data_IF_827383787312
#
_entry.id   IF_827383787312
#
_cell.length_a   1.000
_cell.length_b   1.000
_cell.length_c   1.000
_cell.angle_alpha   90.00
_cell.angle_beta   90.00
_cell.angle_gamma   90.00
#
_symmetry.space_group_name_H-M   'P 1'
#
loop_
_entity.id
_entity.type
_entity.pdbx_description
1 polymer ?
#
# COMPACT_ATOMS: atom_id res chain seq x y z
N UNK A 1 -37.51 39.09 -51.78
CA UNK A 1 -36.91 37.51 -50.93
C UNK A 1 -36.07 38.57 -49.73
N UNK A 2 -36.04 37.93 -48.27
CA UNK A 2 -36.16 38.60 -47.40
C UNK A 2 -34.50 38.57 -47.47
N UNK A 3 -33.82 39.44 -47.49
CA UNK A 3 -32.10 39.11 -47.34
C UNK A 3 -31.96 39.33 -45.52
N UNK A 4 -31.85 37.47 -45.43
CA UNK A 4 -31.36 37.28 -43.81
C UNK A 4 -29.76 37.51 -43.90
N UNK A 5 -29.39 38.83 -43.15
CA UNK A 5 -27.90 38.98 -42.63
C UNK A 5 -27.95 38.52 -41.29
N UNK A 6 -26.84 37.38 -41.86
CA UNK A 6 -25.99 36.73 -41.01
C UNK A 6 -25.32 37.64 -40.27
N UNK A 7 -25.09 38.40 -38.79
CA UNK A 7 -24.30 38.89 -37.94
C UNK A 7 -23.11 38.02 -37.73
N UNK A 8 -22.05 37.43 -38.46
CA UNK A 8 -21.51 36.09 -38.31
C UNK A 8 -19.89 37.78 -37.70
N UNK A 9 -20.47 37.86 -36.12
CA UNK A 9 -18.68 38.75 -35.66
C UNK A 9 -18.11 37.44 -35.61
N UNK A 10 -16.70 37.61 -36.30
CA UNK A 10 -15.69 36.72 -35.94
C UNK A 10 -15.06 36.87 -34.64
N UNK A 11 -14.47 35.71 -34.09
CA UNK A 11 -13.23 35.84 -32.66
C UNK A 11 -12.08 36.38 -33.36
N UNK A 12 -11.81 37.39 -32.53
CA UNK A 12 -10.77 38.30 -32.54
C UNK A 12 -9.09 37.49 -31.81
N UNK A 13 -8.49 37.29 -32.80
CA UNK A 13 -7.01 36.58 -32.05
C UNK A 13 -6.86 37.57 -31.01
N UNK A 14 -7.07 38.08 -30.75
CA UNK A 14 -6.78 39.30 -29.05
C UNK A 14 -7.55 38.58 -28.27
N UNK A 15 -8.87 38.31 -28.19
CA UNK A 15 -10.07 37.24 -27.50
C UNK A 15 -9.09 35.81 -27.37
N UNK A 16 -8.68 35.26 -28.18
CA UNK A 16 -8.28 33.85 -27.96
C UNK A 16 -6.81 33.97 -27.32
N UNK A 17 -5.96 35.02 -27.25
CA UNK A 17 -4.73 35.50 -26.59
C UNK A 17 -5.10 35.29 -25.26
N UNK A 18 -5.47 35.99 -24.80
CA UNK A 18 -6.36 36.51 -23.68
C UNK A 18 -6.99 35.26 -22.85
N UNK A 19 -7.46 34.55 -23.27
CA UNK A 19 -7.97 33.12 -22.78
C UNK A 19 -6.90 31.97 -22.70
N UNK A 20 -6.30 32.05 -23.83
CA UNK A 20 -5.25 31.16 -23.20
C UNK A 20 -3.95 31.29 -22.35
N UNK A 21 -3.61 33.17 -22.68
CA UNK A 21 -2.80 33.41 -21.21
C UNK A 21 -3.71 33.31 -19.75
N UNK A 22 -4.96 33.20 -19.37
CA UNK A 22 -5.95 33.32 -18.14
C UNK A 22 -5.80 31.40 -18.00
N UNK A 23 -6.26 31.03 -18.96
CA UNK A 23 -5.75 29.26 -19.01
C UNK A 23 -4.06 28.66 -18.47
N UNK A 24 -3.06 29.55 -19.04
CA UNK A 24 -1.88 29.52 -18.61
C UNK A 24 -1.55 29.17 -17.50
N UNK A 25 -2.17 30.56 -16.58
CA UNK A 25 -1.62 31.11 -15.40
C UNK A 25 -2.89 29.86 -14.05
N UNK A 26 -3.73 29.46 -14.67
CA UNK A 26 -4.91 28.95 -13.90
C UNK A 26 -3.73 27.15 -14.04
N UNK A 27 -3.75 26.63 -15.14
CA UNK A 27 -3.01 25.35 -14.77
C UNK A 27 -1.49 25.35 -14.19
N UNK A 28 -0.52 26.74 -14.72
CA UNK A 28 0.70 26.73 -13.85
C UNK A 28 0.25 26.27 -11.98
N UNK A 29 -0.48 26.91 -11.61
CA UNK A 29 -1.09 26.80 -9.92
C UNK A 29 -1.87 25.11 -10.08
N UNK A 30 -2.63 24.64 -11.18
CA UNK A 30 -3.07 23.26 -10.64
C UNK A 30 -2.86 22.43 -10.90
N UNK A 31 -1.83 21.96 -12.20
CA UNK A 31 -0.78 21.33 -11.92
C UNK A 31 -0.13 20.51 -10.74
N UNK A 32 0.62 21.49 -9.92
CA UNK A 32 1.59 20.87 -9.18
C UNK A 32 1.19 20.83 -8.18
N UNK A 33 -0.30 20.94 -7.80
CA UNK A 33 -1.53 20.66 -6.72
C UNK A 33 -1.94 19.48 -6.79
N UNK A 34 -2.44 19.37 -7.75
CA UNK A 34 -3.51 18.35 -8.44
C UNK A 34 -2.41 16.90 -8.49
N UNK A 35 -1.08 17.27 -8.61
CA UNK A 35 -0.02 15.66 -8.69
C UNK A 35 -0.16 15.49 -7.02
N UNK A 36 0.10 16.43 -6.48
CA UNK A 36 0.55 16.74 -4.52
C UNK A 36 -0.82 15.85 -3.98
N UNK A 37 -2.21 16.02 -4.57
CA UNK A 37 -3.56 15.52 -3.97
C UNK A 37 -3.50 14.29 -4.42
N UNK A 38 -3.20 13.95 -5.56
CA UNK A 38 -3.06 12.67 -6.43
C UNK A 38 -2.42 11.44 -5.29
N UNK A 39 -1.13 12.19 -5.31
CA UNK A 39 0.01 11.62 -4.33
C UNK A 39 -0.74 11.18 -2.77
N UNK A 40 -1.07 11.98 -2.18
CA UNK A 40 -2.16 11.86 -1.04
C UNK A 40 -2.82 10.83 -1.16
N UNK A 41 -4.12 10.49 -2.21
CA UNK A 41 -4.63 9.94 -2.72
C UNK A 41 -4.10 8.31 -2.55
N UNK A 42 -3.10 8.17 -3.35
CA UNK A 42 -2.65 7.17 -3.47
C UNK A 42 -1.89 6.38 -1.83
N UNK A 43 -0.77 7.25 -1.26
CA UNK A 43 -0.66 7.23 0.28
C UNK A 43 -2.11 6.58 1.25
N UNK A 44 -3.18 7.02 1.10
CA UNK A 44 -4.58 7.22 1.48
C UNK A 44 -4.86 5.66 1.26
N UNK A 45 -4.50 4.99 -0.38
CA UNK A 45 -4.71 3.70 -0.36
C UNK A 45 -4.06 3.05 -0.14
N UNK A 46 -3.00 3.06 0.23
CA UNK A 46 -1.80 1.91 1.36
C UNK A 46 -2.13 1.89 2.46
N UNK A 47 -2.60 2.86 3.22
CA UNK A 47 -2.67 2.87 4.66
C UNK A 47 -3.89 2.29 4.98
N UNK A 48 -5.34 2.36 3.62
CA UNK A 48 -6.62 1.75 4.35
C UNK A 48 -6.01 0.08 4.17
N UNK A 49 -5.00 -0.05 2.59
CA UNK A 49 -4.85 -1.44 2.80
C UNK A 49 -4.04 -2.18 3.48
N UNK A 50 -3.07 -1.28 5.02
CA UNK A 50 -2.71 -2.26 5.34
C UNK A 50 -3.78 -2.25 7.25
N UNK A 51 -4.46 -1.60 7.35
CA UNK A 51 -5.46 -1.69 7.91
C UNK A 51 -6.48 -2.98 7.84
N UNK A 52 -6.70 -2.98 6.38
CA UNK A 52 -7.30 -4.32 5.93
C UNK A 52 -6.64 -5.16 6.33
N UNK A 53 -5.11 -5.81 6.10
CA UNK A 53 -4.56 -6.54 5.82
C UNK A 53 -3.72 -6.97 7.63
N UNK A 54 -3.88 -5.73 8.66
CA UNK A 54 -4.02 -6.10 10.47
C UNK A 54 -4.97 -6.55 10.72
N UNK A 55 -6.05 -6.05 10.40
CA UNK A 55 -7.71 -6.82 10.67
C UNK A 55 -7.45 -8.33 10.00
N UNK A 56 -7.02 -8.73 8.96
CA UNK A 56 -6.90 -10.12 8.69
C UNK A 56 -5.99 -11.38 9.55
N UNK A 57 -5.00 -10.31 10.25
CA UNK A 57 -3.75 -11.07 11.15
C UNK A 57 -4.77 -10.86 12.47
N UNK A 58 -5.66 -10.02 13.01
CA UNK A 58 -6.58 -10.17 14.00
C UNK A 58 -7.28 -11.32 14.16
N UNK A 59 -8.01 -11.00 12.68
CA UNK A 59 -8.99 -12.49 12.41
C UNK A 59 -8.31 -14.11 12.95
N UNK A 60 -7.15 -14.18 12.00
CA UNK A 60 -6.43 -15.20 12.42
C UNK A 60 -5.68 -15.52 13.76
N UNK A 61 -5.20 -14.66 14.41
CA UNK A 61 -4.72 -14.80 15.90
C UNK A 61 -6.13 -14.94 16.92
N UNK A 62 -7.18 -14.15 16.41
CA UNK A 62 -8.27 -14.38 17.45
C UNK A 62 -9.31 -15.88 17.18
N UNK A 63 -9.06 -16.94 16.05
CA UNK A 63 -9.84 -17.72 16.06
C UNK A 63 -8.30 -19.01 15.98
N UNK A 64 -7.26 -18.80 15.55
CA UNK A 64 -6.40 -19.61 15.45
C UNK A 64 -5.08 -20.13 15.88
N UNK A 65 -4.45 -18.67 16.73
CA UNK A 65 -3.60 -18.20 17.65
C UNK A 65 -2.08 -18.34 16.85
N UNK A 66 -2.61 -18.06 15.84
CA UNK A 66 -1.19 -17.72 15.10
C UNK A 66 -1.04 -16.34 13.96
N UNK A 67 -0.28 -16.06 14.04
CA UNK A 67 -0.39 -15.15 12.84
C UNK A 67 0.25 -15.60 11.73
N UNK A 68 -0.42 -14.83 10.49
CA UNK A 68 0.32 -15.50 8.95
C UNK A 68 0.98 -14.47 8.36
N UNK A 69 1.67 -15.13 7.01
CA UNK A 69 2.36 -14.11 5.84
C UNK A 69 1.59 -14.43 4.67
N UNK A 70 1.76 -12.89 4.02
CA UNK A 70 1.18 -12.35 2.70
C UNK A 70 1.27 -13.32 1.55
N UNK A 71 0.12 -14.29 1.23
CA UNK A 71 0.32 -15.55 0.26
C UNK A 71 -0.73 -14.66 -0.80
N UNK A 72 -0.66 -15.52 -2.07
CA UNK A 72 -1.23 -15.74 -3.46
C UNK A 72 -1.83 -17.27 -3.05
N UNK A 73 -3.31 -17.09 -2.77
CA UNK A 73 -3.84 -18.54 -2.36
C UNK A 73 -5.33 -18.19 -2.24
N UNK A 74 -5.93 -19.22 -2.13
CA UNK A 74 -7.59 -19.54 -1.12
C UNK A 74 -7.72 -19.03 0.31
N UNK A 75 -9.01 -18.21 0.86
CA UNK A 75 -8.79 -18.43 2.10
C UNK A 75 -9.49 -20.10 2.70
N UNK A 76 -9.10 -20.50 3.87
CA UNK A 76 -9.20 -21.91 4.17
C UNK A 76 -8.23 -22.60 3.89
N UNK A 77 -7.55 -22.12 3.06
CA UNK A 77 -6.68 -23.86 2.59
C UNK A 77 -4.80 -22.86 2.73
N UNK A 78 -3.60 -23.64 2.87
CA UNK A 78 -2.80 -23.32 3.57
C UNK A 78 -1.72 -23.52 2.24
N UNK A 79 -1.43 -22.33 1.87
CA UNK A 79 0.59 -21.97 1.32
C UNK A 79 1.03 -21.36 2.39
N UNK A 80 2.35 -22.10 2.48
CA UNK A 80 3.09 -22.09 3.80
C UNK A 80 3.46 -20.62 4.07
N UNK A 81 2.90 -19.97 5.23
CA UNK A 81 2.87 -18.35 5.58
C UNK A 81 4.21 -17.86 5.45
N UNK A 82 4.76 -17.12 5.03
CA UNK A 82 5.98 -16.23 5.31
C UNK A 82 6.82 -16.58 6.61
N UNK A 83 7.69 -17.24 6.66
CA UNK A 83 8.79 -16.79 8.17
C UNK A 83 10.01 -16.00 7.24
N UNK A 84 10.36 -15.21 8.15
CA UNK A 84 11.73 -14.71 8.15
C UNK A 84 12.11 -14.14 7.03
N UNK A 85 12.44 -12.70 7.07
CA UNK A 85 12.97 -12.22 5.81
C UNK A 85 11.66 -11.69 4.89
N UNK A 86 11.74 -10.42 4.70
CA UNK A 86 10.40 -9.72 3.66
C UNK A 86 10.53 -10.19 2.28
N UNK A 87 9.47 -11.02 1.95
CA UNK A 87 9.19 -11.80 1.17
C UNK A 87 8.76 -10.29 -0.06
N UNK A 88 8.81 -10.43 -1.67
CA UNK A 88 8.03 -9.43 -2.58
C UNK A 88 6.51 -9.66 -1.95
N UNK A 89 6.41 -8.67 -1.60
CA UNK A 89 4.74 -8.32 -1.11
C UNK A 89 3.46 -8.62 -2.72
N UNK A 90 2.56 -8.72 -2.40
CA UNK A 90 1.68 -9.22 -2.96
C UNK A 90 1.40 -7.72 -3.47
N UNK A 91 1.44 -7.45 -4.94
CA UNK A 91 1.06 -6.53 -5.66
C UNK A 91 -0.59 -6.30 -6.30
N UNK A 92 -1.26 -5.67 -5.86
CA UNK A 92 -2.84 -5.07 -6.22
C UNK A 92 -3.13 -4.78 -7.85
N UNK A 93 -4.19 -5.05 -8.02
CA UNK A 93 -5.04 -5.09 -8.29
C UNK A 93 -5.28 -6.64 -7.07
N UNK A 94 -5.71 -6.95 -6.18
CA UNK A 94 -5.65 -8.49 -5.80
C UNK A 94 -7.27 -8.28 -4.89
N UNK A 95 -8.49 -9.04 -5.45
CA UNK A 95 -9.81 -9.22 -4.64
C UNK A 95 -9.05 -10.54 -3.34
N UNK A 96 -9.98 -10.43 -2.19
CA UNK A 96 -9.87 -11.66 -0.90
C UNK A 96 -9.41 -12.93 -1.32
N UNK A 97 -8.60 -13.71 -1.15
CA UNK A 97 -8.94 -15.34 -1.74
C UNK A 97 -10.09 -15.61 -1.48
N UNK A 98 -10.98 -16.45 -1.98
CA UNK A 98 -11.61 -17.24 -1.52
C UNK A 98 -11.84 -18.12 -0.83
N UNK A 99 -13.11 -19.13 -0.71
CA UNK A 99 -12.18 -20.76 -0.56
C UNK A 99 -12.37 -21.34 -1.57
N UNK A 100 -12.83 -20.57 -2.98
CA UNK A 100 -13.15 -21.32 -4.50
C UNK A 100 -11.85 -20.69 -5.33
N UNK A 101 -11.34 -19.17 -5.05
CA UNK A 101 -10.75 -18.67 -6.25
C UNK A 101 -9.82 -18.02 -5.59
N UNK A 102 -8.33 -18.28 -5.95
CA UNK A 102 -7.11 -17.54 -6.00
C UNK A 102 -7.27 -15.83 -5.65
N UNK A 103 -6.53 -15.27 -4.51
CA UNK A 103 -6.76 -14.14 -4.46
C UNK A 103 -5.27 -13.56 -3.14
N UNK A 104 -5.19 -12.66 -2.92
CA UNK A 104 -4.80 -12.03 -1.72
C UNK A 104 -5.00 -12.58 -0.28
N UNK A 105 -4.34 -13.15 0.73
CA UNK A 105 -4.77 -14.12 1.57
C UNK A 105 -3.53 -13.75 2.36
N UNK A 106 -3.66 -13.95 4.05
CA UNK A 106 -2.91 -14.21 4.91
C UNK A 106 -3.33 -15.45 5.31
N UNK A 107 -1.79 -16.82 5.44
CA UNK A 107 -2.07 -17.90 5.49
C UNK A 107 -0.97 -18.34 6.74
N UNK A 108 -1.22 -18.61 7.50
CA UNK A 108 -0.48 -19.61 9.05
C UNK A 108 -0.38 -20.65 8.84
N UNK A 109 0.21 -21.41 9.68
CA UNK A 109 0.15 -22.54 10.67
C UNK A 109 0.32 -22.31 12.08
N UNK A 110 -0.41 -23.30 13.32
CA UNK A 110 0.20 -22.96 14.64
C UNK A 110 2.16 -24.11 14.17
N UNK A 111 2.73 -23.72 15.57
CA UNK A 111 3.67 -24.69 15.85
C UNK A 111 3.61 -25.80 15.56
N UNK A 112 2.48 -27.01 16.18
CA UNK A 112 2.70 -28.29 15.54
C UNK A 112 2.06 -28.59 14.43
N UNK A 113 1.58 -27.85 13.25
CA UNK A 113 1.56 -27.63 12.05
C UNK A 113 0.44 -28.26 11.53
N UNK A 114 -0.37 -28.85 13.10
CA UNK A 114 -1.54 -29.53 12.95
C UNK A 114 -3.31 -28.18 12.54
N UNK A 115 -3.01 -27.19 12.86
CA UNK A 115 -4.06 -26.16 12.08
C UNK A 115 -3.04 -25.44 11.21
N UNK A 116 -3.81 -25.18 9.97
CA UNK A 116 -3.21 -24.27 8.78
C UNK A 116 -4.46 -23.71 8.48
N UNK A 117 -4.24 -22.57 8.75
CA UNK A 117 -5.74 -20.98 8.11
C UNK A 117 -4.88 -20.28 7.59
N UNK A 118 -5.93 -19.77 6.17
CA UNK A 118 -6.05 -18.55 6.13
C UNK A 118 -6.85 -17.94 5.17
N UNK A 119 -6.87 -16.60 5.73
CA UNK A 119 -7.84 -15.25 5.64
C UNK A 119 -7.60 -14.45 4.03
N UNK A 120 -8.81 -14.41 3.35
CA UNK A 120 -8.68 -13.22 2.18
C UNK A 120 -8.97 -11.77 2.68
N UNK A 121 -8.19 -11.22 1.63
CA UNK A 121 -7.86 -9.50 2.17
C UNK A 121 -7.51 -8.54 0.58
N UNK A 122 -8.40 -8.28 0.71
CA UNK A 122 -8.53 -7.07 -0.38
C UNK A 122 -6.65 -6.11 -0.78
N UNK A 123 -6.37 -5.74 -2.00
CA UNK A 123 -5.84 -5.05 -2.20
C UNK A 123 -5.61 -4.08 -3.36
N UNK A 124 -5.83 -2.65 -2.98
CA UNK A 124 -5.90 -1.60 -4.14
C UNK A 124 -4.92 -2.14 -5.26
N UNK A 125 -5.17 -1.25 -6.29
CA UNK A 125 -4.40 -1.40 -7.53
C UNK A 125 -3.14 -0.83 -7.05
N UNK A 126 -2.43 -0.82 -7.74
CA UNK A 126 -1.40 -0.53 -7.53
C UNK A 126 -0.73 -0.42 -6.17
N UNK A 127 -1.12 -0.83 -4.93
CA UNK A 127 -0.72 -0.59 -3.37
C UNK A 127 -0.03 -2.53 -3.35
N UNK A 128 1.03 -2.27 -2.95
CA UNK A 128 1.76 -3.64 -2.37
C UNK A 128 1.55 -3.95 -0.95
N UNK A 129 1.19 -4.98 -0.56
CA UNK A 129 1.21 -5.53 0.33
C UNK A 129 1.83 -6.39 0.99
N UNK A 130 2.31 -6.70 2.21
CA UNK A 130 3.35 -7.81 2.60
C UNK A 130 3.24 -7.80 3.82
N UNK A 131 2.71 -9.34 4.78
CA UNK A 131 2.98 -9.45 6.29
C UNK A 131 3.75 -10.30 5.95
N UNK A 132 5.02 -10.65 6.87
CA UNK A 132 5.57 -11.57 7.30
C UNK A 132 6.06 -11.95 9.28
N UNK A 133 5.81 -13.14 9.64
CA UNK A 133 5.88 -13.82 10.91
C UNK A 133 7.15 -14.04 11.31
N UNK A 134 7.20 -14.24 12.30
CA UNK A 134 8.43 -14.70 13.68
C UNK A 134 8.44 -16.09 12.80
N UNK A 135 9.19 -17.23 13.03
CA UNK A 135 9.23 -18.13 12.72
C UNK A 135 8.39 -19.53 13.26
N UNK A 136 7.61 -18.62 14.63
CA UNK A 136 7.20 -19.31 15.52
C UNK A 136 5.41 -19.00 15.84
N UNK A 137 5.30 -18.00 14.58
CA UNK A 137 3.98 -17.59 13.84
C UNK A 137 3.41 -16.34 15.34
N UNK A 138 4.29 -16.29 16.31
CA UNK A 138 3.57 -15.34 17.47
C UNK A 138 3.83 -13.95 17.38
N UNK A 139 4.54 -13.47 16.20
CA UNK A 139 4.64 -12.01 16.06
C UNK A 139 4.65 -11.63 14.59
N UNK A 140 3.73 -10.53 14.08
CA UNK A 140 4.41 -10.41 12.77
C UNK A 140 4.12 -8.95 12.68
N UNK A 141 4.93 -8.24 11.09
CA UNK A 141 5.36 -7.61 10.97
C UNK A 141 4.60 -6.97 9.30
N UNK A 142 3.99 -6.32 9.02
CA UNK A 142 3.16 -5.74 8.18
C UNK A 142 3.67 -4.33 7.36
N UNK A 143 3.27 -4.61 6.13
CA UNK A 143 3.87 -2.70 5.47
C UNK A 143 3.30 -3.07 3.77
N UNK A 144 2.89 -1.79 3.97
CA UNK A 144 2.27 -1.08 2.16
C UNK A 144 2.91 -0.05 1.62
N UNK A 145 3.16 0.32 0.62
CA UNK A 145 3.30 0.83 -0.36
C UNK A 145 2.06 1.22 -1.70
N UNK A 146 2.18 2.62 -1.97
CA UNK A 146 1.80 2.25 -3.83
C UNK A 146 2.72 2.70 -4.41
N UNK A 147 2.65 2.39 -5.67
CA UNK A 147 3.95 2.67 -6.49
C UNK A 147 4.11 3.95 -6.72
N UNK A 148 3.07 4.72 -6.69
CA UNK A 148 3.20 6.13 -7.54
C UNK A 148 2.88 7.45 -6.22
N UNK A 149 3.19 6.63 -4.82
CA UNK A 149 3.07 7.30 -3.65
C UNK A 149 4.34 7.48 -3.06
N UNK A 150 4.74 7.94 -1.97
CA UNK A 150 5.76 8.59 -1.42
C UNK A 150 6.07 8.15 0.18
N UNK A 151 4.82 7.50 0.29
CA UNK A 151 4.84 6.77 1.24
C UNK A 151 4.53 5.55 1.72
N UNK A 152 6.04 4.49 3.01
CA UNK A 152 5.35 3.60 3.28
C UNK A 152 4.56 3.54 4.55
N UNK A 153 3.54 2.42 5.12
CA UNK A 153 2.95 2.07 5.69
C UNK A 153 3.33 0.84 6.50
N UNK A 154 3.48 0.74 7.58
CA UNK A 154 3.99 -0.21 8.76
C UNK A 154 2.97 -0.52 9.51
N UNK A 155 2.88 -1.73 10.37
CA UNK A 155 2.61 -1.97 12.01
C UNK A 155 2.90 -3.63 12.37
N UNK A 156 2.95 -4.04 13.45
CA UNK A 156 3.06 -5.00 13.81
C UNK A 156 1.86 -5.48 14.83
N UNK A 157 2.56 -6.89 15.49
CA UNK A 157 1.43 -7.52 16.50
C UNK A 157 1.45 -6.99 17.38
N UNK A 158 2.83 -6.35 18.45
CA UNK A 158 2.66 -6.44 19.59
C UNK A 158 2.66 -4.21 19.99
N UNK A 159 1.80 -3.92 18.89
CA UNK A 159 1.47 -2.93 19.13
C UNK A 159 0.09 -2.14 18.21
N UNK A 160 -0.46 -1.54 19.05
CA UNK A 160 -1.66 -0.93 17.91
C UNK A 160 -1.14 0.42 17.39
N UNK A 161 -0.20 0.91 17.02
CA UNK A 161 0.39 2.34 16.38
C UNK A 161 0.56 1.67 14.92
N UNK A 162 0.71 2.78 14.33
CA UNK A 162 0.58 2.42 12.54
C UNK A 162 2.05 3.70 12.62
N UNK A 163 2.65 2.83 11.61
CA UNK A 163 4.09 3.88 11.66
C UNK A 163 4.02 4.13 9.86
N UNK A 164 4.85 5.33 9.39
CA UNK A 164 5.22 5.58 8.05
C UNK A 164 6.46 5.94 8.16
N UNK A 165 7.03 6.12 6.65
CA UNK A 165 8.28 6.33 6.28
C UNK A 165 8.17 7.11 5.08
N UNK A 166 8.89 7.69 4.64
CA UNK A 166 8.40 8.72 3.39
C UNK A 166 9.73 8.92 2.66
N UNK A 167 10.08 9.07 1.31
CA UNK A 167 10.88 9.60 0.69
C UNK A 167 10.50 9.27 -1.03
N UNK A 168 11.22 9.82 -1.59
CA UNK A 168 11.42 9.31 -3.03
C UNK A 168 12.29 8.35 -3.41
N UNK A 169 13.11 8.36 -2.20
CA UNK A 169 14.24 6.86 -2.75
C UNK A 169 14.13 5.60 -2.18
N UNK A 170 12.73 5.86 -1.64
CA UNK A 170 12.76 4.82 -1.09
C UNK A 170 12.78 3.38 -1.63
N UNK A 171 12.57 3.23 -3.21
CA UNK A 171 12.77 2.55 -3.63
C UNK A 171 13.20 2.33 -5.15
N UNK A 172 13.55 3.18 -5.72
CA UNK A 172 14.78 3.55 -6.73
C UNK A 172 15.52 2.47 -7.50
N UNK A 173 15.67 1.23 -6.97
CA UNK A 173 16.15 0.43 -7.82
C UNK A 173 15.21 -1.08 -7.79
N UNK A 174 14.99 -0.81 -9.12
CA UNK A 174 14.53 -2.18 -10.21
C UNK A 174 12.95 -2.74 -9.49
N UNK A 175 12.16 -2.98 -10.68
CA UNK A 175 10.77 -3.81 -10.99
C UNK A 175 10.37 -4.54 -9.90
N UNK A 176 9.40 -3.90 -9.40
CA UNK A 176 8.14 -4.26 -8.43
C UNK A 176 8.75 -4.13 -7.23
N UNK A 177 7.76 -4.72 -6.41
CA UNK A 177 7.54 -3.80 -4.79
C UNK A 177 8.53 -3.47 -3.51
N UNK A 178 9.72 -4.51 -4.06
CA UNK A 178 10.38 -4.58 -2.48
C UNK A 178 11.36 -5.31 -2.75
N UNK A 179 12.48 -4.04 -4.08
CA UNK A 179 13.57 -4.48 -4.80
C UNK A 179 14.42 -3.88 -4.07
N UNK A 180 14.63 -4.63 -3.16
CA UNK A 180 16.16 -3.89 -1.86
C UNK A 180 16.15 -4.43 -0.16
N UNK A 181 16.05 -5.41 0.02
CA UNK A 181 16.09 -5.70 1.39
C UNK A 181 16.20 -4.47 2.01
N UNK A 182 15.61 -4.76 3.58
CA UNK A 182 16.02 -3.84 4.48
C UNK A 182 14.99 -3.04 5.32
N UNK A 183 14.01 -2.74 4.48
CA UNK A 183 12.97 -1.38 4.93
C UNK A 183 12.17 -1.62 6.46
N UNK A 184 11.30 -3.14 6.28
CA UNK A 184 10.67 -3.27 7.41
C UNK A 184 11.01 -4.34 8.63
N UNK A 185 11.36 -4.21 9.60
CA UNK A 185 12.36 -4.91 10.77
C UNK A 185 11.61 -6.14 10.79
N UNK A 186 12.44 -6.88 10.68
CA UNK A 186 11.69 -8.78 11.38
C UNK A 186 11.09 -8.35 12.88
N UNK A 187 10.17 -9.67 12.64
CA UNK A 187 8.87 -9.62 13.61
C UNK A 187 9.59 -10.02 14.83
N UNK A 188 9.76 -9.84 15.75
CA UNK A 188 10.30 -10.79 17.32
C UNK A 188 8.85 -10.41 18.46
N UNK A 189 8.36 -11.64 18.90
CA UNK A 189 7.63 -11.21 19.79
C UNK A 189 8.09 -10.47 20.91
N UNK A 190 7.16 -9.42 21.43
CA UNK A 190 6.92 -8.81 22.79
C UNK A 190 7.87 -7.64 22.80
N UNK A 191 8.69 -7.37 21.51
CA UNK A 191 9.03 -6.00 21.00
C UNK A 191 8.44 -5.14 19.97
N UNK A 192 8.54 -4.00 20.41
CA UNK A 192 8.24 -2.67 19.16
C UNK A 192 9.18 -2.84 17.64
N UNK A 193 9.18 -3.35 16.82
CA UNK A 193 10.64 -3.17 16.54
C UNK A 193 10.39 -1.79 14.92
N UNK A 194 8.92 -1.65 14.66
CA UNK A 194 9.01 -0.20 13.77
C UNK A 194 9.70 0.72 14.76
N UNK A 195 10.01 1.14 15.98
CA UNK A 195 10.10 2.46 16.99
C UNK A 195 11.28 2.33 16.11
N UNK A 196 12.02 3.98 16.28
CA UNK A 196 13.49 4.14 15.75
C UNK A 196 13.90 2.98 14.36
N UNK A 197 13.33 1.80 13.87
CA UNK A 197 14.26 1.24 12.91
C UNK A 197 14.16 1.93 11.29
N UNK A 198 15.43 2.06 10.54
CA UNK A 198 15.57 2.31 9.82
C UNK A 198 15.11 1.85 8.45
N UNK A 199 14.39 3.19 7.71
CA UNK A 199 13.41 2.78 6.82
C UNK A 199 13.81 2.96 5.03
N UNK A 200 15.22 3.41 5.30
CA UNK A 200 15.31 3.95 3.92
C UNK A 200 14.97 5.04 2.99
N UNK A 201 14.34 5.60 4.13
CA UNK A 201 13.14 6.98 3.01
C UNK A 201 14.19 8.21 2.92
N UNK A 202 14.01 8.66 2.35
CA UNK A 202 15.21 10.33 2.46
C UNK A 202 14.74 11.46 2.95
N UNK A 203 13.45 11.35 3.24
CA UNK A 203 12.54 12.68 4.13
C UNK A 203 12.45 11.99 5.52
N UNK A 204 11.57 10.49 5.73
CA UNK A 204 11.47 10.27 6.71
C UNK A 204 12.19 9.10 7.01
N UNK A 205 13.84 8.77 7.39
CA UNK A 205 14.59 7.61 7.17
C UNK A 205 14.33 6.87 8.02
N UNK A 206 13.53 7.05 9.56
CA UNK A 206 13.01 5.75 10.54
C UNK A 206 11.61 6.11 10.02
N UNK A 207 11.16 4.56 10.52
CA UNK A 207 9.74 4.46 11.03
C UNK A 207 9.24 5.35 12.23
N UNK A 208 8.21 6.09 11.84
CA UNK A 208 7.93 7.38 13.13
C UNK A 208 6.39 7.03 12.87
N UNK A 209 5.85 7.08 13.90
CA UNK A 209 4.44 6.69 14.39
C UNK A 209 3.69 7.87 14.03
N UNK A 210 2.50 7.53 13.38
CA UNK A 210 1.58 8.01 12.64
C UNK A 210 0.48 8.92 13.88
#
# INVERSE_FOLDING_TARGET
MKKIVRNAKGFTLIELMIVVAIIGILAAIAIPQFAQYRMRAFNSSAESDLRNLKTAEEVLMGDHQFYGGTVKGKSGTVSGGNKGETTNGLVGPLNGGTVDVDGATIAGENQDKTVKMAVGFGIGNGVTAAAVTNNEFGAYNAYTHHFQGNRAFGTEGDSTALYYCQGDKLFVSKKGPLGGATAAPAPTSGTVEFTNAKCGGDVVSKWTAL
#
